data_IF_640076311563
#
_entry.id   IF_640076311563
#
_cell.length_a   1.000
_cell.length_b   1.000
_cell.length_c   1.000
_cell.angle_alpha   90.00
_cell.angle_beta   90.00
_cell.angle_gamma   90.00
#
_symmetry.space_group_name_H-M   'P 1'
#
loop_
_entity.id
_entity.type
_entity.pdbx_description
1 polymer ?
#
# COMPACT_ATOMS: atom_id res chain seq x y z
N UNK A 1 -2.20 6.02 -28.87
CA UNK A 1 -2.31 7.51 -28.58
C UNK A 1 -1.86 8.16 -27.94
N UNK A 2 -1.38 9.69 -28.52
CA UNK A 2 -0.10 10.63 -28.09
C UNK A 2 -0.96 11.79 -27.23
N UNK A 3 0.06 12.71 -26.90
CA UNK A 3 -0.62 14.43 -26.53
C UNK A 3 -0.69 13.73 -24.96
N UNK A 4 -1.97 15.19 -24.67
CA UNK A 4 -2.75 15.12 -23.39
C UNK A 4 -3.19 13.87 -23.23
N UNK A 5 -4.00 13.75 -23.72
CA UNK A 5 -4.62 12.46 -23.53
C UNK A 5 -4.00 11.28 -22.48
N UNK A 6 -2.91 10.59 -23.30
CA UNK A 6 -2.15 9.43 -22.92
C UNK A 6 -1.31 10.01 -21.79
N UNK A 7 -0.93 11.50 -21.62
CA UNK A 7 -0.58 11.99 -20.31
C UNK A 7 -1.44 11.86 -18.87
N UNK A 8 -2.47 12.36 -19.14
CA UNK A 8 -3.85 12.18 -18.56
C UNK A 8 -4.09 10.66 -17.73
N UNK A 9 -3.86 9.60 -18.87
CA UNK A 9 -3.92 8.49 -18.76
C UNK A 9 -2.94 7.49 -17.54
N UNK A 10 -1.64 8.35 -17.96
CA UNK A 10 0.10 7.82 -17.45
C UNK A 10 -0.59 8.56 -15.61
N UNK A 11 -0.49 9.87 -15.79
CA UNK A 11 -0.92 10.42 -14.56
C UNK A 11 -2.32 9.40 -13.29
N UNK A 12 -3.22 9.07 -14.43
CA UNK A 12 -4.34 8.40 -13.32
C UNK A 12 -3.79 7.08 -13.15
N UNK A 13 -3.42 5.95 -14.28
CA UNK A 13 -3.38 4.80 -13.55
C UNK A 13 -2.00 4.41 -13.41
N UNK A 14 -0.58 5.30 -13.48
CA UNK A 14 0.38 5.04 -13.83
C UNK A 14 1.01 4.64 -12.46
N UNK A 15 1.82 3.22 -12.52
CA UNK A 15 1.90 2.28 -11.31
C UNK A 15 3.49 1.83 -11.66
N UNK A 16 3.97 2.03 -12.84
CA UNK A 16 5.52 2.03 -12.82
C UNK A 16 5.53 0.34 -12.06
N UNK A 17 4.98 0.03 -12.63
CA UNK A 17 5.52 -2.01 -12.13
C UNK A 17 5.09 -2.20 -10.80
N UNK A 18 4.80 -1.24 -9.76
CA UNK A 18 3.96 -1.41 -8.52
C UNK A 18 2.85 -2.32 -8.36
N UNK A 19 2.01 -2.96 -9.57
CA UNK A 19 1.30 -3.24 -10.03
C UNK A 19 1.79 -5.34 -9.35
N UNK A 20 0.59 -5.71 -8.80
CA UNK A 20 0.57 -7.09 -8.21
C UNK A 20 0.57 -8.35 -9.35
N UNK A 21 1.71 -9.10 -8.92
CA UNK A 21 2.49 -9.84 -10.09
C UNK A 21 2.02 -11.07 -9.77
N UNK A 22 1.60 -12.34 -10.27
CA UNK A 22 2.27 -14.01 -9.41
C UNK A 22 2.12 -14.36 -10.60
N UNK A 23 2.42 -16.08 -10.19
CA UNK A 23 1.87 -17.05 -11.26
C UNK A 23 0.56 -17.82 -10.63
N UNK A 24 -0.32 -18.16 -11.27
CA UNK A 24 -1.65 -19.17 -11.30
C UNK A 24 -0.80 -20.65 -10.94
N UNK A 25 -1.74 -20.90 -9.55
CA UNK A 25 -1.42 -22.02 -9.11
C UNK A 25 -2.80 -23.18 -8.84
N UNK A 26 -3.74 -22.36 -8.78
CA UNK A 26 -5.09 -23.15 -8.87
C UNK A 26 -5.88 -22.50 -9.98
N UNK A 27 -7.03 -22.73 -10.93
CA UNK A 27 -8.08 -22.03 -11.60
C UNK A 27 -9.31 -22.47 -11.23
N UNK A 28 -10.16 -22.51 -11.20
CA UNK A 28 -11.35 -22.32 -11.12
C UNK A 28 -12.65 -22.00 -11.83
N UNK A 29 -13.61 -22.20 -11.93
CA UNK A 29 -14.42 -21.26 -12.69
C UNK A 29 -15.07 -19.47 -12.24
N UNK A 30 -14.80 -19.45 -10.82
CA UNK A 30 -14.70 -18.57 -10.11
C UNK A 30 -13.82 -17.68 -9.67
N UNK A 31 -12.79 -18.47 -9.17
CA UNK A 31 -11.57 -18.00 -8.42
C UNK A 31 -10.38 -18.47 -9.29
N UNK A 32 -9.08 -17.79 -8.96
CA UNK A 32 -7.63 -17.47 -9.35
C UNK A 32 -6.86 -17.79 -8.04
N UNK A 33 -5.88 -18.78 -8.16
CA UNK A 33 -5.08 -18.81 -6.69
C UNK A 33 -3.54 -18.57 -7.48
N UNK A 34 -2.70 -17.51 -6.82
CA UNK A 34 -1.42 -17.11 -7.23
C UNK A 34 -0.40 -17.37 -6.36
N UNK A 35 0.51 -17.72 -6.88
CA UNK A 35 1.64 -17.57 -6.02
C UNK A 35 3.01 -16.81 -6.40
N UNK A 36 4.36 -16.99 -5.68
CA UNK A 36 5.41 -15.93 -6.36
C UNK A 36 4.99 -14.61 -7.32
N UNK A 37 4.46 -14.20 -6.03
CA UNK A 37 3.69 -12.84 -6.42
C UNK A 37 4.70 -11.29 -5.92
N UNK A 38 4.95 -10.73 -6.86
CA UNK A 38 5.66 -9.93 -6.60
C UNK A 38 5.30 -8.74 -5.76
N UNK A 39 4.71 -8.82 -4.66
CA UNK A 39 4.79 -7.72 -3.83
C UNK A 39 4.58 -8.65 -2.50
N UNK A 40 5.68 -9.00 -1.42
CA UNK A 40 6.34 -9.43 -0.48
C UNK A 40 5.23 -9.56 0.65
N UNK A 41 4.82 -8.66 0.90
CA UNK A 41 3.75 -8.34 2.34
C UNK A 41 3.12 -7.39 1.86
N UNK A 42 1.97 -8.29 3.43
CA UNK A 42 0.25 -7.46 2.92
C UNK A 42 0.03 -6.24 3.27
N UNK A 43 1.29 -5.37 3.74
CA UNK A 43 1.33 -3.98 4.08
C UNK A 43 1.58 -3.28 2.87
N UNK A 44 2.41 -3.60 1.84
CA UNK A 44 2.92 -3.32 0.65
C UNK A 44 1.76 -3.86 -0.61
N UNK A 45 0.65 -4.31 -0.40
CA UNK A 45 -0.41 -4.79 -1.06
C UNK A 45 -1.26 -3.82 -1.20
N UNK A 46 -1.77 -3.60 -2.60
CA UNK A 46 -2.49 -2.03 -2.46
C UNK A 46 -3.83 -2.93 -4.04
N UNK A 47 -4.63 -3.70 -3.36
CA UNK A 47 -5.52 -4.18 -4.33
C UNK A 47 -7.12 -3.40 -4.08
N UNK A 48 -7.74 -3.28 -5.34
CA UNK A 48 -8.86 -3.05 -4.55
C UNK A 48 -9.62 -3.83 -4.03
N UNK A 49 -10.81 -3.58 -3.09
CA UNK A 49 -11.46 -4.08 -2.32
C UNK A 49 -12.35 -5.32 -3.03
N UNK A 50 -13.02 -4.35 -4.04
CA UNK A 50 -13.75 -4.92 -5.34
C UNK A 50 -14.00 -4.17 -6.43
N UNK A 51 -14.39 -4.99 -7.74
CA UNK A 51 -14.66 -4.00 -8.75
C UNK A 51 -13.29 -4.43 -9.55
N UNK A 52 -11.97 -4.97 -8.99
CA UNK A 52 -10.81 -4.81 -9.26
C UNK A 52 -10.94 -5.94 -10.40
N UNK A 53 -9.71 -5.33 -11.55
CA UNK A 53 -9.36 -6.19 -12.41
C UNK A 53 -8.10 -7.27 -12.38
N UNK A 54 -7.92 -8.29 -13.25
CA UNK A 54 -7.06 -9.02 -12.97
C UNK A 54 -6.69 -9.35 -14.60
N UNK A 55 -5.69 -9.62 -15.07
CA UNK A 55 -5.40 -10.25 -16.57
C UNK A 55 -4.64 -11.33 -16.16
N UNK A 56 -5.01 -13.08 -17.18
CA UNK A 56 -4.52 -13.57 -17.08
C UNK A 56 -4.30 -13.68 -18.58
N UNK A 57 -3.29 -14.21 -19.53
CA UNK A 57 -3.49 -14.93 -20.87
C UNK A 57 -4.37 -13.89 -22.28
N UNK A 58 -4.28 -12.78 -21.54
CA UNK A 58 -4.50 -11.41 -22.43
C UNK A 58 -6.22 -11.33 -22.08
N UNK A 59 -6.69 -12.18 -21.10
CA UNK A 59 -7.91 -12.32 -20.59
C UNK A 59 -8.12 -11.01 -19.56
N UNK A 60 -9.17 -10.37 -20.01
CA UNK A 60 -9.29 -9.58 -17.81
C UNK A 60 -10.87 -10.15 -17.73
N UNK A 61 -10.73 -9.97 -16.73
CA UNK A 61 -11.62 -10.69 -15.54
C UNK A 61 -11.88 -9.47 -14.35
N UNK A 62 -12.82 -9.61 -13.64
CA UNK A 62 -12.99 -8.83 -12.52
C UNK A 62 -13.86 -9.51 -11.44
N UNK A 63 -13.01 -8.96 -10.70
CA UNK A 63 -13.15 -10.07 -9.06
C UNK A 63 -14.13 -8.90 -7.76
N UNK A 64 -14.48 -9.74 -7.09
CA UNK A 64 -14.97 -9.08 -5.78
C UNK A 64 -14.95 -9.22 -4.59
N UNK A 65 -13.77 -9.85 -4.65
CA UNK A 65 -13.17 -10.15 -3.46
C UNK A 65 -11.54 -10.86 -3.45
N UNK A 66 -11.36 -10.73 -2.68
CA UNK A 66 -9.43 -11.36 -2.76
C UNK A 66 -9.09 -11.65 -1.23
N UNK A 67 -8.47 -12.67 -1.16
CA UNK A 67 -7.80 -13.34 0.16
C UNK A 67 -6.36 -13.75 -0.06
N UNK A 68 -5.94 -13.42 0.86
CA UNK A 68 -4.16 -13.50 1.11
C UNK A 68 -4.01 -14.61 2.39
N UNK A 69 -2.89 -14.94 1.81
CA UNK A 69 -2.67 -16.27 3.09
C UNK A 69 -1.16 -15.91 3.52
N UNK A 70 -1.08 -14.92 4.63
CA UNK A 70 0.54 -14.44 5.08
C UNK A 70 0.79 -15.19 6.52
N UNK A 71 2.57 -15.37 6.50
CA UNK A 71 3.07 -15.70 7.64
C UNK A 71 2.82 -14.63 9.08
N UNK A 72 3.77 -15.17 9.83
CA UNK A 72 3.60 -14.06 11.18
C UNK A 72 4.42 -12.56 11.28
N UNK A 73 5.32 -12.70 10.01
CA UNK A 73 5.71 -11.35 9.31
C UNK A 73 4.97 -10.94 8.56
N UNK A 74 3.63 -10.60 8.14
CA UNK A 74 2.55 -10.81 7.16
C UNK A 74 3.21 -10.68 5.89
N UNK A 75 4.21 -11.86 5.30
CA UNK A 75 4.61 -12.12 3.83
C UNK A 75 3.75 -12.78 3.19
N UNK A 76 3.35 -12.24 2.42
CA UNK A 76 2.42 -13.20 1.46
C UNK A 76 2.63 -14.04 0.36
N UNK A 77 2.09 -15.20 1.23
CA UNK A 77 2.30 -16.92 0.42
C UNK A 77 1.51 -17.11 -0.86
N UNK A 78 0.62 -16.86 -0.34
CA UNK A 78 -0.74 -17.13 -1.59
C UNK A 78 -1.66 -16.15 -1.68
N UNK A 79 -2.36 -15.16 -2.77
CA UNK A 79 -3.60 -14.82 -3.41
C UNK A 79 -4.60 -15.04 -3.87
N UNK A 80 -5.97 -15.37 -3.41
CA UNK A 80 -6.91 -15.86 -4.27
C UNK A 80 -7.64 -14.77 -4.47
N UNK A 81 -8.03 -15.06 -5.90
CA UNK A 81 -8.96 -13.58 -6.46
C UNK A 81 -10.52 -14.38 -6.88
N UNK A 82 -10.97 -14.13 -5.93
CA UNK A 82 -13.03 -14.32 -6.25
C UNK A 82 -13.44 -13.86 -7.27
N UNK A 83 -13.68 -14.47 -8.24
CA UNK A 83 -14.25 -13.56 -9.76
C UNK A 83 -15.54 -13.01 -9.95
N UNK A 84 -16.20 -12.23 -10.04
CA UNK A 84 -17.39 -11.83 -10.36
C UNK A 84 -18.03 -12.84 -11.44
N UNK A 85 -19.69 -13.28 -10.73
CA UNK A 85 -20.20 -14.13 -11.44
C UNK A 85 -20.60 -13.95 -12.92
N UNK A 86 -20.39 -12.48 -13.07
CA UNK A 86 -20.85 -12.10 -14.29
C UNK A 86 -19.66 -12.66 -15.66
N UNK A 87 -19.07 -13.28 -15.63
CA UNK A 87 -17.61 -13.41 -16.59
C UNK A 87 -16.91 -14.89 -15.56
N UNK A 88 -17.64 -15.99 -15.72
CA UNK A 88 -16.60 -17.14 -15.11
C UNK A 88 -15.88 -17.97 -16.09
N UNK A 89 -14.65 -18.42 -15.64
CA UNK A 89 -13.72 -19.19 -16.48
C UNK A 89 -14.29 -20.41 -16.97
N UNK A 90 -14.74 -19.95 -18.70
CA UNK A 90 -14.88 -21.12 -19.49
C UNK A 90 -13.75 -22.02 -19.14
N UNK A 91 -13.93 -23.70 -18.97
CA UNK A 91 -12.92 -24.77 -19.18
C UNK A 91 -11.70 -24.14 -18.29
N UNK A 92 -11.54 -23.83 -17.46
CA UNK A 92 -10.35 -23.19 -16.65
C UNK A 92 -8.84 -24.03 -16.74
N UNK A 93 -9.00 -25.47 -17.18
CA UNK A 93 -7.59 -26.33 -16.84
C UNK A 93 -6.83 -25.86 -18.37
N UNK A 94 -8.17 -25.40 -19.70
CA UNK A 94 -7.26 -24.95 -20.85
C UNK A 94 -7.55 -23.94 -21.38
N UNK A 95 -8.13 -22.59 -19.79
CA UNK A 95 -7.82 -21.29 -20.56
C UNK A 95 -6.70 -20.48 -19.22
N UNK A 96 -6.76 -21.43 -18.29
CA UNK A 96 -5.66 -20.67 -17.75
C UNK A 96 -5.02 -21.99 -17.09
N UNK A 97 -4.19 -22.16 -17.62
CA UNK A 97 -2.85 -23.19 -17.27
C UNK A 97 -2.15 -22.67 -15.97
N UNK A 98 -1.95 -23.76 -15.19
CA UNK A 98 -1.45 -23.50 -13.87
C UNK A 98 0.02 -22.92 -14.82
N UNK A 99 1.20 -21.76 -14.05
CA UNK A 99 2.11 -21.00 -14.08
C UNK A 99 2.19 -19.97 -14.75
N UNK A 100 0.70 -19.73 -15.56
CA UNK A 100 0.58 -18.49 -16.16
C UNK A 100 0.56 -17.02 -15.29
N UNK A 101 1.15 -15.71 -16.17
CA UNK A 101 1.34 -14.94 -15.43
C UNK A 101 0.02 -14.03 -15.04
N UNK A 102 -0.55 -13.57 -14.02
CA UNK A 102 -1.13 -13.24 -13.92
C UNK A 102 -0.57 -11.82 -13.27
N UNK A 103 -1.90 -10.62 -13.90
CA UNK A 103 -1.24 -9.10 -13.46
C UNK A 103 -2.62 -8.60 -12.87
N UNK A 104 -2.82 -8.43 -11.69
CA UNK A 104 -3.84 -6.87 -11.42
C UNK A 104 -3.42 -5.68 -11.27
N UNK A 105 -4.40 -4.54 -11.95
CA UNK A 105 -3.92 -3.03 -12.27
C UNK A 105 -3.10 -3.54 -13.82
N UNK A 106 -3.11 -1.72 -14.28
CA UNK A 106 -3.08 -1.68 -15.40
C UNK A 106 -0.97 -2.04 -16.23
N UNK A 107 -0.39 -1.85 -14.74
CA UNK A 107 0.97 -2.20 -15.63
C UNK A 107 1.65 -1.21 -16.28
N UNK A 108 1.63 0.37 -15.95
CA UNK A 108 1.92 1.47 -16.70
C UNK A 108 3.15 1.62 -16.12
N UNK A 109 3.80 1.84 -17.38
CA UNK A 109 5.57 2.57 -17.04
C UNK A 109 5.59 3.77 -17.14
N UNK A 110 4.86 4.29 -16.39
CA UNK A 110 4.68 5.29 -15.86
C UNK A 110 4.75 5.78 -14.49
N UNK A 111 5.09 7.00 -13.73
CA UNK A 111 4.65 7.15 -12.27
C UNK A 111 3.44 8.26 -12.12
N UNK A 112 2.74 7.61 -11.87
CA UNK A 112 0.86 8.19 -12.10
C UNK A 112 1.07 8.00 -10.66
N UNK A 113 -0.73 8.69 -10.29
CA UNK A 113 -1.03 8.43 -8.49
C UNK A 113 -0.86 7.12 -8.25
N UNK A 114 -1.39 6.33 -8.84
CA UNK A 114 -1.10 4.93 -8.18
C UNK A 114 0.10 4.55 -7.77
N UNK A 115 1.16 4.63 -8.38
CA UNK A 115 2.36 4.41 -8.10
C UNK A 115 3.00 5.55 -6.47
N UNK A 116 2.71 6.34 -6.64
CA UNK A 116 2.96 7.31 -5.55
C UNK A 116 2.07 6.81 -3.91
N UNK A 117 0.38 6.40 -4.40
CA UNK A 117 -0.17 6.13 -3.20
C UNK A 117 0.19 4.53 -2.75
N UNK A 118 0.61 3.90 -3.46
CA UNK A 118 1.39 2.67 -3.13
C UNK A 118 2.19 3.06 -2.33
N UNK A 119 3.30 3.60 -2.25
CA UNK A 119 4.12 3.86 -1.75
C UNK A 119 3.86 4.85 -0.32
N UNK A 120 2.70 5.88 -0.49
CA UNK A 120 2.70 6.33 0.91
C UNK A 120 1.68 5.50 1.52
N UNK A 121 0.69 4.69 1.01
CA UNK A 121 -0.01 3.45 1.59
C UNK A 121 1.26 2.25 2.66
N UNK A 122 1.87 2.17 1.96
CA UNK A 122 2.98 1.16 2.40
C UNK A 122 3.86 1.83 4.01
N UNK A 123 3.90 3.27 3.64
CA UNK A 123 4.94 4.05 4.41
C UNK A 123 4.33 4.37 5.92
N UNK A 124 2.37 4.83 5.51
CA UNK A 124 1.46 4.80 6.76
C UNK A 124 1.68 3.63 7.25
N UNK A 125 1.66 2.39 6.93
CA UNK A 125 0.74 1.25 7.65
C UNK A 125 2.20 0.94 8.42
N UNK A 126 3.38 0.84 7.81
CA UNK A 126 4.93 0.33 8.50
C UNK A 126 4.90 1.58 9.51
N UNK A 127 5.15 2.75 9.70
CA UNK A 127 5.28 3.78 10.14
C UNK A 127 4.21 3.67 11.76
N UNK A 128 2.69 3.61 11.27
CA UNK A 128 1.95 3.66 12.19
C UNK A 128 1.78 2.40 13.43
N UNK A 129 1.70 1.08 12.35
CA UNK A 129 2.28 -0.26 13.31
C UNK A 129 3.26 -0.29 13.79
N UNK A 130 4.21 0.37 13.68
CA UNK A 130 5.63 -0.08 14.42
C UNK A 130 5.49 1.30 15.70
N UNK A 131 5.28 2.06 15.38
CA UNK A 131 4.67 3.41 16.48
C UNK A 131 3.60 3.12 17.85
N UNK A 132 2.93 2.36 17.21
CA UNK A 132 1.75 1.83 17.69
C UNK A 132 2.41 0.57 18.41
N UNK A 133 3.14 -0.15 18.08
CA UNK A 133 3.51 -0.94 19.14
C UNK A 133 4.72 -0.81 20.22
N UNK A 134 5.26 0.40 19.77
CA UNK A 134 6.05 1.01 20.85
C UNK A 134 5.63 1.54 21.47
N UNK A 135 4.23 1.97 21.50
CA UNK A 135 3.76 2.90 22.48
C UNK A 135 2.99 1.66 23.02
N UNK A 136 2.70 1.07 22.58
CA UNK A 136 1.55 0.41 23.66
C UNK A 136 2.42 -0.31 24.82
N UNK A 137 4.09 -0.27 24.62
CA UNK A 137 4.84 -1.36 25.53
C UNK A 137 4.97 -0.18 26.78
N UNK A 138 4.37 1.00 26.40
CA UNK A 138 4.55 1.96 28.05
C UNK A 138 3.45 1.85 28.67
N UNK A 139 3.26 3.09 30.03
CA UNK A 139 2.19 2.89 30.46
C UNK A 139 1.97 4.98 30.14
N UNK A 140 0.68 5.44 30.32
CA UNK A 140 0.28 6.53 30.51
C UNK A 140 0.91 7.20 31.67
N UNK A 141 0.32 8.29 31.88
CA UNK A 141 0.43 8.97 33.32
C UNK A 141 -0.44 8.77 34.41
N UNK A 142 -1.80 7.73 34.02
CA UNK A 142 -2.31 6.88 35.07
C UNK A 142 -2.03 5.50 35.23
N UNK A 143 -1.06 5.29 34.50
CA UNK A 143 -0.62 3.23 34.65
C UNK A 143 -1.14 2.50 33.68
N UNK A 144 -1.98 3.29 32.91
CA UNK A 144 -2.75 2.28 31.88
C UNK A 144 -1.98 2.38 31.02
N UNK A 145 -2.72 1.39 30.06
CA UNK A 145 -2.06 1.12 28.31
C UNK A 145 -2.35 2.45 27.87
N UNK A 146 -1.39 2.99 26.80
CA UNK A 146 -1.91 4.16 26.15
C UNK A 146 -2.90 3.27 25.24
N UNK A 147 -3.84 4.47 24.58
CA UNK A 147 -4.81 4.12 23.43
C UNK A 147 -4.05 4.01 22.12
N UNK A 148 -4.08 3.05 21.09
CA UNK A 148 -3.54 3.36 19.52
C UNK A 148 -3.47 5.33 19.09
N UNK A 149 -2.17 5.33 19.19
CA UNK A 149 -1.66 6.71 18.82
C UNK A 149 -1.98 7.09 17.12
N UNK A 150 -1.48 6.05 16.01
CA UNK A 150 -2.09 6.27 14.51
C UNK A 150 -3.30 5.45 14.39
N UNK A 151 -4.13 5.99 14.05
CA UNK A 151 -5.58 5.40 13.54
C UNK A 151 -5.60 5.48 12.49
N UNK A 152 -6.65 5.13 11.51
CA UNK A 152 -7.31 4.89 10.47
C UNK A 152 -8.74 5.08 10.27
N UNK A 153 -9.38 6.02 9.97
CA UNK A 153 -11.06 6.92 9.96
C UNK A 153 -11.94 6.48 8.78
N UNK A 154 -12.94 5.50 9.15
CA UNK A 154 -13.86 5.42 7.95
C UNK A 154 -14.28 6.66 7.30
N UNK A 155 -15.27 6.57 6.38
CA UNK A 155 -15.75 8.01 5.86
C UNK A 155 -17.20 8.30 7.09
N UNK A 156 -17.89 7.04 7.44
CA UNK A 156 -18.26 7.50 8.26
C UNK A 156 -17.95 7.54 10.10
N UNK A 157 -16.60 8.28 9.94
CA UNK A 157 -16.07 8.88 11.24
C UNK A 157 -16.00 7.94 12.36
N UNK A 158 -15.82 6.58 12.19
CA UNK A 158 -15.59 5.03 12.59
C UNK A 158 -13.95 5.07 12.46
N UNK A 159 -13.40 4.76 13.56
CA UNK A 159 -12.09 4.24 14.17
C UNK A 159 -11.89 2.56 13.55
N UNK A 160 -11.02 1.98 12.96
CA UNK A 160 -10.84 1.21 12.44
C UNK A 160 -9.99 0.06 13.39
N UNK A 161 -10.36 -1.25 13.58
CA UNK A 161 -9.69 -2.29 14.64
C UNK A 161 -8.51 -2.72 13.58
N UNK A 162 -7.38 -3.00 14.47
CA UNK A 162 -6.23 -3.53 13.85
C UNK A 162 -6.08 -4.58 14.95
N UNK A 163 -6.87 -5.13 15.33
CA UNK A 163 -6.09 -6.61 16.34
C UNK A 163 -6.31 -8.28 15.39
N UNK A 164 -6.53 -8.13 14.16
CA UNK A 164 -6.07 -9.04 13.17
C UNK A 164 -4.27 -9.00 13.20
N UNK A 165 -4.20 -7.78 12.85
CA UNK A 165 -2.23 -7.50 12.51
C UNK A 165 -1.93 -7.94 13.95
N UNK A 166 -2.24 -8.22 14.98
CA UNK A 166 -1.38 -8.52 16.06
C UNK A 166 -1.73 -10.27 16.13
N UNK A 167 -2.69 -10.57 15.99
CA UNK A 167 -3.66 -11.87 15.65
C UNK A 167 -2.37 -12.73 14.75
N UNK A 168 -2.44 -12.66 13.50
CA UNK A 168 -0.96 -12.85 12.77
C UNK A 168 0.11 -13.22 13.14
N UNK A 169 0.33 -11.94 13.69
CA UNK A 169 1.85 -12.02 14.01
C UNK A 169 1.88 -12.26 15.40
N UNK A 170 1.20 -13.43 15.99
CA UNK A 170 1.38 -14.24 16.94
C UNK A 170 1.84 -15.81 16.68
N UNK A 171 1.34 -16.16 15.27
CA UNK A 171 1.15 -17.49 14.67
C UNK A 171 2.77 -18.55 14.75
N UNK A 172 2.74 -19.19 15.10
CA UNK A 172 3.64 -20.35 14.81
C UNK A 172 3.92 -20.36 13.25
N UNK A 173 5.86 -20.40 13.62
CA UNK A 173 6.47 -21.01 12.64
C UNK A 173 5.58 -21.79 11.57
N UNK A 174 5.76 -21.21 9.91
CA UNK A 174 4.68 -22.70 9.34
C UNK A 174 3.51 -22.76 9.20
N UNK A 175 2.67 -21.37 10.35
CA UNK A 175 1.45 -21.08 9.53
C UNK A 175 1.52 -19.76 9.05
N UNK A 176 -0.01 -19.66 8.61
CA UNK A 176 -0.36 -19.17 7.88
C UNK A 176 -1.97 -18.60 8.17
N UNK A 177 -2.26 -17.46 8.45
CA UNK A 177 -3.86 -16.73 8.42
C UNK A 177 -3.97 -15.97 7.32
N UNK A 178 -5.18 -16.08 6.84
CA UNK A 178 -5.98 -15.52 5.93
C UNK A 178 -6.50 -14.04 6.24
N UNK A 179 -5.87 -13.34 5.43
CA UNK A 179 -6.21 -11.86 5.21
C UNK A 179 -6.95 -11.31 3.91
N UNK A 180 -8.04 -10.33 3.93
CA UNK A 180 -8.92 -9.98 2.88
C UNK A 180 -9.10 -8.64 3.28
N UNK A 181 -9.32 -7.63 2.52
CA UNK A 181 -9.66 -6.41 2.35
C UNK A 181 -10.56 -6.05 4.21
N UNK A 182 -11.59 -6.65 4.03
CA UNK A 182 -12.44 -6.04 5.29
C UNK A 182 -11.90 -7.15 6.81
N UNK A 183 -10.76 -7.59 6.59
CA UNK A 183 -9.56 -8.01 7.62
C UNK A 183 -9.16 -6.31 8.90
N UNK A 184 -9.50 -6.55 9.93
CA UNK A 184 -9.04 -5.76 10.87
C UNK A 184 -7.33 -5.91 11.06
N UNK A 185 -7.50 -5.37 9.85
CA UNK A 185 -5.35 -5.38 10.02
C UNK A 185 -5.30 -3.84 9.63
N UNK A 186 -3.56 -3.32 10.03
CA UNK A 186 -3.13 -2.16 9.44
C UNK A 186 -2.96 -2.02 7.45
N UNK A 187 -3.80 -3.36 6.84
CA UNK A 187 -3.34 -2.78 5.33
C UNK A 187 -5.09 -2.11 4.98
N UNK A 188 -6.18 -1.90 6.24
CA UNK A 188 -7.01 -0.84 5.82
C UNK A 188 -6.70 1.01 5.78
N UNK A 189 -5.61 0.77 6.42
CA UNK A 189 -5.02 2.25 6.79
C UNK A 189 -4.10 2.74 5.37
N UNK A 190 -4.65 3.92 5.10
CA UNK A 190 -3.90 4.50 3.64
C UNK A 190 -3.62 6.00 4.12
N UNK A 191 -2.92 6.17 3.47
CA UNK A 191 -2.61 7.67 2.98
C UNK A 191 -3.87 9.06 3.15
N UNK A 192 -4.98 8.61 2.79
CA UNK A 192 -6.02 9.33 2.53
C UNK A 192 -6.66 8.82 3.78
N UNK A 193 -6.88 8.11 4.35
CA UNK A 193 -7.81 7.70 5.81
C UNK A 193 -7.24 7.99 7.41
N UNK A 194 -5.23 7.76 6.98
CA UNK A 194 -4.27 8.05 8.10
C UNK A 194 -5.00 9.35 9.10
N UNK A 195 -4.95 9.06 10.53
CA UNK A 195 -4.89 10.48 11.44
C UNK A 195 -4.03 9.84 12.77
N UNK A 196 -4.37 10.57 13.65
CA UNK A 196 -3.96 10.42 15.00
C UNK A 196 -5.15 10.62 15.68
N UNK A 197 -4.98 9.81 17.12
CA UNK A 197 -6.18 9.38 18.06
C UNK A 197 -6.59 10.85 18.45
N UNK A 198 -8.00 11.46 18.54
CA UNK A 198 -8.50 12.76 18.79
C UNK A 198 -8.04 12.74 20.57
N UNK A 199 -8.61 11.51 21.22
CA UNK A 199 -8.20 11.95 22.15
C UNK A 199 -7.00 11.86 23.36
N UNK A 200 -6.07 11.37 22.43
CA UNK A 200 -4.59 11.88 22.54
C UNK A 200 -3.73 13.22 22.26
N UNK A 201 -4.38 13.84 21.38
CA UNK A 201 -4.53 14.99 21.05
C UNK A 201 -4.86 15.97 21.96
N UNK A 202 -6.36 15.74 22.81
CA UNK A 202 -7.03 16.27 23.93
C UNK A 202 -6.51 16.07 24.84
N UNK A 203 -5.84 14.98 25.27
CA UNK A 203 -5.02 14.70 26.35
C UNK A 203 -4.17 14.01 26.38
N UNK A 204 -2.69 14.66 26.28
CA UNK A 204 -1.22 14.58 25.78
C UNK A 204 -1.09 13.27 27.32
N UNK A 205 -1.74 13.43 28.27
CA UNK A 205 -1.41 12.35 29.74
C UNK A 205 -1.74 10.74 29.03
N UNK A 206 -2.42 10.99 28.33
CA UNK A 206 -2.86 9.36 27.76
C UNK A 206 -1.62 8.81 26.73
N UNK A 207 -0.51 9.98 26.65
CA UNK A 207 0.72 9.24 25.17
C UNK A 207 1.43 9.03 26.49
N UNK A 208 2.30 7.39 26.53
CA UNK A 208 3.68 6.82 27.28
C UNK A 208 4.31 7.52 26.79
N UNK A 209 5.41 7.95 27.84
CA UNK A 209 6.76 8.36 27.61
C UNK A 209 8.13 7.38 28.16
N UNK A 210 7.49 6.37 28.63
CA UNK A 210 8.32 5.48 29.74
C UNK A 210 7.08 4.01 29.62
N UNK A 211 8.02 2.65 30.05
CA UNK A 211 7.59 1.71 30.43
C UNK A 211 7.18 1.37 32.03
N UNK A 212 7.06 2.56 32.60
CA UNK A 212 6.85 2.35 34.17
C UNK A 212 6.50 3.98 34.30
N UNK A 213 5.21 4.41 34.57
CA UNK A 213 4.67 5.27 34.66
C UNK A 213 4.89 6.45 36.01
N UNK A 214 5.73 5.36 37.11
CA UNK A 214 6.31 6.22 38.51
C UNK A 214 7.78 6.52 37.75
N UNK A 215 8.68 6.63 37.60
CA UNK A 215 9.91 6.62 36.94
C UNK A 215 9.59 7.83 36.19
N UNK A 216 9.90 9.27 36.99
CA UNK A 216 9.73 10.32 36.17
C UNK A 216 10.34 11.18 35.38
N UNK A 217 11.96 10.11 35.20
CA UNK A 217 13.00 10.53 34.86
C UNK A 217 13.53 9.40 33.39
N UNK A 218 12.62 8.44 33.39
CA UNK A 218 12.59 7.47 32.48
C UNK A 218 11.90 7.93 31.40
N UNK A 219 12.37 8.05 29.71
CA UNK A 219 11.99 8.06 28.46
C UNK A 219 12.62 6.95 27.93
N UNK A 220 12.46 5.90 27.88
CA UNK A 220 12.84 4.86 27.04
C UNK A 220 11.76 4.08 26.45
N UNK A 221 10.46 5.03 26.06
CA UNK A 221 9.75 4.33 25.33
C UNK A 221 9.76 5.69 23.99
N UNK A 222 10.13 6.98 24.58
CA UNK A 222 10.36 8.04 23.63
C UNK A 222 11.94 7.69 22.65
N UNK A 223 12.52 7.24 23.76
CA UNK A 223 14.14 6.91 22.73
C UNK A 223 13.77 5.68 21.87
N UNK A 224 13.00 4.84 22.09
CA UNK A 224 12.73 4.11 21.01
C UNK A 224 12.03 4.47 19.77
N UNK A 225 11.30 5.45 20.22
CA UNK A 225 10.59 6.11 18.79
C UNK A 225 11.32 6.69 17.82
N UNK A 226 12.57 7.77 18.67
CA UNK A 226 13.17 8.24 18.04
C UNK A 226 14.38 7.47 17.16
N UNK A 227 14.42 6.43 17.56
CA UNK A 227 15.15 4.88 17.26
C UNK A 227 14.36 4.53 15.60
N UNK A 228 12.99 4.44 15.96
CA UNK A 228 11.94 4.18 14.65
C UNK A 228 12.58 5.10 13.19
N UNK A 229 12.65 6.45 13.86
CA UNK A 229 12.78 7.37 12.68
C UNK A 229 14.03 7.58 11.97
N UNK A 230 14.78 7.09 12.89
CA UNK A 230 16.68 6.93 12.11
C UNK A 230 17.40 5.70 11.89
N UNK A 231 16.87 4.47 12.71
CA UNK A 231 17.96 3.29 12.77
C UNK A 231 17.00 2.18 12.02
N UNK A 232 15.57 2.28 12.58
CA UNK A 232 15.38 0.78 11.72
C UNK A 232 14.99 0.81 10.22
N UNK A 233 15.28 -0.18 9.50
CA UNK A 233 15.24 -0.21 8.00
C UNK A 233 13.88 -0.89 7.80
N UNK A 234 12.52 -0.15 7.54
CA UNK A 234 11.56 -0.80 7.46
C UNK A 234 11.02 -0.47 6.15
N UNK A 235 11.37 0.08 5.27
CA UNK A 235 10.63 0.51 4.06
C UNK A 235 12.10 0.01 2.93
N UNK A 236 11.67 -1.14 2.41
CA UNK A 236 12.30 -1.47 1.37
C UNK A 236 13.77 -1.71 1.49
N UNK A 237 14.29 -1.86 2.77
CA UNK A 237 15.52 -2.21 3.16
C UNK A 237 16.05 -0.20 3.31
N UNK A 238 15.52 0.57 3.58
CA UNK A 238 15.49 1.98 3.90
C UNK A 238 15.09 2.24 5.11
N UNK A 239 15.69 3.53 5.48
CA UNK A 239 14.62 4.13 6.76
C UNK A 239 13.32 5.05 6.63
N UNK A 240 12.70 5.25 7.53
CA UNK A 240 11.28 5.98 7.37
C UNK A 240 11.80 7.13 6.56
N UNK A 241 12.96 7.99 7.19
CA UNK A 241 13.35 9.37 6.44
C UNK A 241 13.81 9.24 4.95
N UNK A 242 14.46 8.16 4.68
CA UNK A 242 15.59 8.47 3.53
C UNK A 242 13.91 7.80 2.06
N UNK A 243 13.11 7.21 2.76
CA UNK A 243 12.05 6.52 1.92
C UNK A 243 11.16 7.66 1.71
N UNK A 244 11.03 8.49 2.26
CA UNK A 244 10.03 9.94 2.44
C UNK A 244 10.41 10.83 1.62
N UNK A 245 12.23 10.82 1.63
CA UNK A 245 12.71 11.82 0.61
C UNK A 245 13.29 11.22 -0.72
N UNK A 246 12.87 9.86 -0.75
CA UNK A 246 12.92 9.64 -1.98
C UNK A 246 11.60 9.59 -3.16
N UNK A 247 10.66 9.57 -2.31
CA UNK A 247 8.99 9.70 -2.80
C UNK A 247 8.88 11.22 -3.23
N UNK A 248 9.64 12.40 -2.59
CA UNK A 248 9.69 13.44 -2.71
C UNK A 248 10.60 13.79 -3.47
N UNK A 249 11.70 13.36 -3.92
CA UNK A 249 12.62 13.42 -4.60
C UNK A 249 12.38 13.24 -6.08
N UNK A 250 11.46 12.00 -6.30
CA UNK A 250 10.93 11.71 -7.61
C UNK A 250 9.54 12.31 -8.24
N UNK A 251 8.63 12.57 -7.12
CA UNK A 251 8.07 13.86 -7.69
C UNK A 251 8.25 15.47 -7.88
N UNK A 252 9.43 15.49 -7.59
CA UNK A 252 10.31 16.92 -8.04
C UNK A 252 10.96 16.27 -9.55
N UNK A 253 11.92 15.61 -9.50
CA UNK A 253 12.17 15.10 -10.63
C UNK A 253 11.72 14.68 -12.12
N UNK A 254 10.25 14.46 -11.73
CA UNK A 254 9.15 13.95 -12.84
C UNK A 254 8.34 15.23 -13.10
N UNK A 255 8.28 16.31 -12.21
CA UNK A 255 7.91 17.22 -12.44
C UNK A 255 8.87 18.29 -13.41
N UNK A 256 9.95 18.75 -12.74
CA UNK A 256 11.06 19.18 -13.52
C UNK A 256 10.81 18.29 -15.12
N UNK A 257 11.02 17.29 -15.43
CA UNK A 257 11.08 17.09 -16.70
C UNK A 257 9.76 17.21 -17.25
N UNK A 258 8.70 17.32 -16.30
CA UNK A 258 7.47 17.09 -17.17
C UNK A 258 7.27 18.56 -17.82
N UNK A 259 7.65 19.72 -17.02
CA UNK A 259 7.99 21.35 -17.14
C UNK A 259 8.98 21.42 -18.52
N UNK A 260 10.07 20.72 -18.22
CA UNK A 260 10.60 20.75 -19.33
C UNK A 260 10.57 20.52 -20.89
N UNK A 261 9.95 19.29 -21.03
CA UNK A 261 9.18 18.90 -21.97
C UNK A 261 7.95 19.74 -22.55
N UNK A 262 7.19 20.22 -21.63
CA UNK A 262 6.46 21.23 -22.22
C UNK A 262 6.68 22.74 -22.58
N UNK A 263 7.54 23.01 -22.27
CA UNK A 263 8.62 24.31 -22.67
C UNK A 263 9.12 23.95 -24.19
N UNK A 264 9.69 22.81 -24.58
CA UNK A 264 10.59 22.02 -25.42
C UNK A 264 8.96 21.82 -26.58
N UNK A 265 7.91 21.40 -26.69
CA UNK A 265 7.04 20.95 -27.31
C UNK A 265 6.54 22.74 -27.83
N UNK A 266 5.88 23.13 -26.40
CA UNK A 266 5.37 24.76 -26.97
C UNK A 266 6.06 25.65 -28.05
N UNK A 267 7.65 25.32 -27.79
CA UNK A 267 8.92 26.11 -28.73
C UNK A 267 8.46 25.47 -29.91
N UNK A 268 8.60 24.41 -30.08
CA UNK A 268 8.01 23.49 -31.03
C UNK A 268 7.27 24.04 -32.22
N UNK A 269 5.58 23.56 -31.63
CA UNK A 269 4.98 23.83 -31.74
C UNK A 269 5.05 25.39 -32.92
N UNK A 270 5.21 26.61 -31.41
CA UNK A 270 5.45 27.67 -32.44
C UNK A 270 6.56 28.12 -33.26
N UNK A 271 7.35 27.35 -33.78
CA UNK A 271 8.36 26.99 -34.55
C UNK A 271 7.96 26.74 -36.00
N UNK A 272 6.79 25.48 -35.71
CA UNK A 272 5.92 24.82 -36.95
C UNK A 272 4.97 25.80 -37.13
N UNK A 273 4.35 26.61 -35.95
CA UNK A 273 3.24 27.68 -36.74
C UNK A 273 3.93 28.65 -37.35
N UNK A 274 4.95 29.16 -37.35
CA UNK A 274 5.59 30.25 -37.79
C UNK A 274 6.19 29.44 -38.84
N UNK A 275 6.88 28.74 -39.15
CA UNK A 275 7.32 28.02 -40.46
C UNK A 275 5.90 27.89 -41.10
N UNK A 276 4.70 27.32 -41.32
CA UNK A 276 3.58 27.33 -41.65
C UNK A 276 3.17 28.75 -42.38
N UNK A 277 3.70 29.96 -41.53
CA UNK A 277 2.60 31.29 -42.05
C UNK A 277 3.53 31.81 -43.22
N UNK A 278 5.17 31.61 -43.09
CA UNK A 278 5.87 31.85 -43.79
C UNK A 278 6.11 31.38 -45.46
N UNK A 279 5.15 30.48 -45.52
CA UNK A 279 4.88 29.86 -47.12
C UNK A 279 3.43 30.53 -47.51
#
# INVERSE_FOLDING_TARGET
AGGSLKALFEVRDGDNLENFKGKVTKADSYSLTVENISIDNIKSLNLPDKDGKITVNNISYSYDSWEAQVDAQGNIKSVTFNLSKDKAIADPEKTVAEGYLLNAGSAINARGIPYYMTQLNEFVRNFSEMFNQIESKGQNLNGDTPPTFFEAITNTAKVYDFSESEAYSKLPDGQTATINSSSNTYYRMTAANFSVNKDVMNDVSLFATSTDYVKTDSCDIVDELKKLQSEKTVYRGDKAESFLETIISNVSVDTEKAETYNKLYSNLEQTIANQRTSV
#
